data_IF_435317194108
#
_entry.id   IF_435317194108
#
_cell.length_a   1.000
_cell.length_b   1.000
_cell.length_c   1.000
_cell.angle_alpha   90.00
_cell.angle_beta   90.00
_cell.angle_gamma   90.00
#
_symmetry.space_group_name_H-M   'P 1'
#
loop_
_entity.id
_entity.type
_entity.pdbx_description
1 polymer ?
#
# COMPACT_ATOMS: atom_id res chain seq x y z
N UNK A 1 15.67 -8.59 -10.96
CA UNK A 1 13.94 -9.60 -10.06
C UNK A 1 14.24 -10.90 -9.91
N UNK A 2 15.19 -11.65 -10.55
CA UNK A 2 15.17 -13.00 -10.01
C UNK A 2 16.24 -13.63 -8.87
N UNK A 3 16.71 -12.36 -8.51
CA UNK A 3 18.13 -12.74 -7.57
C UNK A 3 17.26 -12.14 -6.29
N UNK A 4 16.21 -11.76 -5.86
CA UNK A 4 15.62 -11.27 -4.26
C UNK A 4 15.11 -12.60 -3.76
N UNK A 5 14.76 -13.13 -4.44
CA UNK A 5 13.95 -14.30 -3.84
C UNK A 5 14.48 -15.43 -4.33
N UNK A 6 15.93 -15.31 -4.78
CA UNK A 6 16.69 -16.61 -5.32
C UNK A 6 17.75 -17.14 -3.62
N UNK A 7 17.73 -16.14 -3.44
CA UNK A 7 18.37 -16.85 -1.81
C UNK A 7 17.47 -16.70 -0.51
N UNK A 8 16.22 -16.46 -0.59
CA UNK A 8 15.31 -17.06 0.81
C UNK A 8 14.11 -17.04 -0.24
N UNK A 9 13.36 -18.03 0.33
CA UNK A 9 12.65 -18.70 0.06
C UNK A 9 10.71 -17.53 0.00
N UNK A 10 11.51 -16.71 1.26
CA UNK A 10 10.05 -15.71 1.27
C UNK A 10 11.00 -14.47 2.04
N UNK A 11 10.31 -13.45 1.79
CA UNK A 11 10.36 -11.73 2.51
C UNK A 11 9.24 -11.25 3.07
N UNK A 12 9.93 -10.66 4.20
CA UNK A 12 8.71 -9.74 5.07
C UNK A 12 8.60 -8.37 4.22
N UNK A 13 7.02 -7.42 4.03
CA UNK A 13 7.53 -6.23 3.44
C UNK A 13 7.61 -5.35 4.55
N UNK A 14 8.24 -4.53 3.90
CA UNK A 14 8.72 -3.47 4.63
C UNK A 14 7.81 -2.07 5.43
N UNK A 15 6.43 -2.36 4.97
CA UNK A 15 5.35 -1.85 5.19
C UNK A 15 4.45 -2.63 6.93
N UNK A 16 4.79 -4.29 6.33
CA UNK A 16 4.41 -4.94 7.59
C UNK A 16 5.25 -6.07 7.89
N UNK A 17 5.76 -5.95 8.75
CA UNK A 17 6.62 -6.82 8.82
C UNK A 17 6.15 -8.63 9.51
N UNK A 18 4.69 -8.04 9.23
CA UNK A 18 3.79 -9.46 10.19
C UNK A 18 3.54 -10.41 8.78
N UNK A 19 3.40 -9.31 7.34
CA UNK A 19 3.12 -10.38 6.17
C UNK A 19 4.59 -10.76 5.66
N UNK A 20 4.59 -12.33 5.19
CA UNK A 20 5.35 -12.79 4.44
C UNK A 20 4.99 -13.37 3.18
N UNK A 21 6.11 -13.24 2.14
CA UNK A 21 5.54 -13.58 0.86
C UNK A 21 6.38 -14.26 0.61
N UNK A 22 6.20 -14.72 -0.81
CA UNK A 22 6.75 -16.23 -1.38
C UNK A 22 7.28 -15.53 -2.39
N UNK A 23 6.61 -14.66 -3.32
CA UNK A 23 7.09 -14.01 -4.41
C UNK A 23 6.66 -12.89 -5.36
N UNK A 24 6.53 -12.71 -6.38
CA UNK A 24 6.04 -11.84 -7.28
C UNK A 24 5.23 -12.49 -8.00
N UNK A 25 3.56 -12.49 -8.28
CA UNK A 25 2.51 -12.80 -9.26
C UNK A 25 2.42 -11.25 -10.11
N UNK A 26 3.61 -11.62 -11.20
CA UNK A 26 3.58 -10.87 -12.21
C UNK A 26 2.22 -10.52 -13.23
N UNK A 27 1.69 -11.41 -13.33
CA UNK A 27 0.60 -11.75 -14.25
C UNK A 27 -0.97 -10.60 -13.08
N UNK A 28 -0.40 -10.34 -12.40
CA UNK A 28 -1.17 -9.68 -11.31
C UNK A 28 -0.87 -7.85 -10.84
N UNK A 29 0.42 -7.98 -11.68
CA UNK A 29 0.90 -6.30 -11.72
C UNK A 29 0.26 -5.89 -12.50
N UNK A 30 0.48 -4.33 -12.10
CA UNK A 30 -0.24 -3.52 -13.52
C UNK A 30 0.20 -2.03 -13.20
N UNK A 31 0.16 -1.13 -13.83
CA UNK A 31 0.45 0.73 -13.71
C UNK A 31 -1.20 1.00 -13.72
N UNK A 32 -1.05 2.14 -13.25
CA UNK A 32 -2.63 2.83 -13.34
C UNK A 32 -2.53 4.45 -14.13
N UNK A 33 -3.42 4.80 -14.73
CA UNK A 33 -3.06 5.41 -15.95
C UNK A 33 -3.13 7.00 -15.56
N UNK A 34 -2.37 7.29 -14.37
CA UNK A 34 -2.69 8.62 -13.78
C UNK A 34 -1.27 9.59 -13.62
N UNK A 35 -0.89 10.60 -14.12
CA UNK A 35 0.16 11.71 -13.93
C UNK A 35 1.23 11.06 -13.60
N UNK A 36 1.10 10.14 -12.67
CA UNK A 36 2.74 9.96 -11.66
C UNK A 36 2.68 8.54 -12.13
N UNK A 37 1.78 7.74 -13.09
CA UNK A 37 1.64 6.00 -13.27
C UNK A 37 2.19 5.20 -12.39
N UNK A 38 1.14 5.03 -10.74
CA UNK A 38 2.13 4.03 -10.01
C UNK A 38 1.98 2.48 -10.13
N UNK A 39 3.05 2.25 -9.84
CA UNK A 39 3.16 0.74 -10.16
C UNK A 39 2.52 -0.26 -9.15
N UNK A 40 1.43 -1.12 -9.52
CA UNK A 40 0.92 -1.88 -8.76
C UNK A 40 1.55 -3.35 -8.70
N UNK A 41 2.08 -3.30 -7.79
CA UNK A 41 2.90 -4.66 -7.14
C UNK A 41 1.72 -5.84 -6.54
N UNK A 42 2.07 -7.49 -7.00
CA UNK A 42 1.10 -7.68 -6.58
C UNK A 42 2.15 -9.31 -5.76
N UNK A 43 2.28 -9.43 -4.37
CA UNK A 43 2.47 -10.59 -4.14
C UNK A 43 2.12 -11.78 -3.32
N UNK A 44 2.45 -12.83 -3.46
CA UNK A 44 1.89 -13.53 -3.50
C UNK A 44 1.86 -14.39 -1.69
N UNK A 45 1.01 -14.88 -1.17
CA UNK A 45 0.99 -14.22 0.26
C UNK A 45 1.73 -15.63 0.84
N UNK A 46 2.54 -16.21 2.18
CA UNK A 46 3.05 -17.51 2.04
C UNK A 46 1.94 -17.93 2.96
N UNK A 47 1.08 -17.65 3.12
CA UNK A 47 -0.63 -17.91 3.82
C UNK A 47 -1.39 -18.95 2.65
N UNK A 48 -1.21 -19.73 2.44
CA UNK A 48 -1.82 -20.63 1.15
C UNK A 48 -3.45 -20.27 1.46
N UNK A 49 -4.37 -19.76 2.58
CA UNK A 49 -5.85 -19.45 2.31
C UNK A 49 -5.60 -17.54 2.46
N UNK A 50 -4.19 -17.27 2.42
CA UNK A 50 -4.13 -15.65 2.64
C UNK A 50 -4.28 -15.35 1.26
N UNK A 51 -5.18 -14.15 0.61
CA UNK A 51 -5.16 -12.96 -0.74
C UNK A 51 -3.82 -12.81 -1.00
N UNK A 52 -3.58 -12.68 -1.86
CA UNK A 52 -2.14 -11.61 -2.57
C UNK A 52 -2.37 -10.12 -2.44
N UNK A 53 -1.44 -9.69 -1.70
CA UNK A 53 -0.99 -8.81 -0.90
C UNK A 53 -0.70 -7.95 -2.25
N UNK A 54 -1.74 -6.82 -2.30
CA UNK A 54 -1.29 -5.96 -3.50
C UNK A 54 -0.77 -4.34 -2.41
N UNK A 55 0.72 -4.21 -3.41
CA UNK A 55 1.15 -3.01 -2.93
C UNK A 55 1.47 -1.79 -3.95
N UNK A 56 0.67 -0.48 -3.68
CA UNK A 56 1.44 0.69 -4.59
C UNK A 56 2.46 1.09 -4.41
N UNK A 57 3.48 1.63 -5.68
CA UNK A 57 4.66 1.75 -5.50
C UNK A 57 4.32 2.85 -6.63
N UNK A 58 4.63 4.51 -5.88
CA UNK A 58 4.90 6.17 -6.41
C UNK A 58 6.43 5.89 -6.59
N UNK A 59 6.86 6.29 -7.72
CA UNK A 59 8.36 7.27 -7.54
C UNK A 59 8.02 8.75 -7.91
N UNK A 60 8.87 9.77 -7.28
CA UNK A 60 9.16 10.82 -7.27
C UNK A 60 7.76 11.89 -6.58
N UNK A 61 7.05 11.16 -6.13
CA UNK A 61 5.84 12.12 -5.01
C UNK A 61 6.44 12.24 -4.13
N UNK A 62 6.37 13.03 -3.25
CA UNK A 62 6.13 13.39 -1.66
C UNK A 62 5.54 13.11 -0.61
N UNK A 63 5.62 11.85 -0.41
CA UNK A 63 4.11 11.20 0.47
C UNK A 63 4.42 11.37 1.93
N UNK A 64 5.40 12.33 2.40
CA UNK A 64 5.49 12.66 3.65
C UNK A 64 4.20 13.37 4.27
N UNK A 65 3.50 14.21 3.94
CA UNK A 65 2.53 15.04 3.84
C UNK A 65 0.86 13.84 4.47
N UNK A 66 1.24 13.02 3.09
CA UNK A 66 -0.11 11.91 3.48
C UNK A 66 0.34 10.81 3.99
N UNK A 67 1.65 10.53 4.38
CA UNK A 67 1.69 9.94 5.64
C UNK A 67 1.56 10.02 6.89
N UNK A 68 1.84 11.61 7.42
CA UNK A 68 1.33 12.20 8.43
C UNK A 68 -0.07 12.10 8.35
N UNK A 69 -0.93 12.96 7.56
CA UNK A 69 -2.17 12.41 7.75
C UNK A 69 -2.49 11.22 8.05
N UNK A 70 -2.93 10.64 7.31
CA UNK A 70 -3.31 9.11 7.33
C UNK A 70 -2.78 8.67 9.13
N UNK A 71 -1.72 8.99 9.59
CA UNK A 71 -1.81 8.66 10.82
C UNK A 71 -2.68 9.50 11.72
N UNK A 72 -2.32 10.47 11.53
CA UNK A 72 -3.46 11.49 12.32
C UNK A 72 -5.19 10.59 12.41
N UNK A 73 -5.58 10.47 10.83
CA UNK A 73 -7.11 9.87 11.12
C UNK A 73 -7.05 8.07 11.69
N UNK A 74 -5.58 7.44 11.75
CA UNK A 74 -5.43 6.15 12.57
C UNK A 74 -5.89 6.21 13.74
N UNK A 75 -5.00 7.64 14.16
CA UNK A 75 -5.75 7.92 15.23
C UNK A 75 -7.06 8.18 16.17
N UNK A 76 -7.54 9.44 14.89
CA UNK A 76 -9.12 10.26 15.67
C UNK A 76 -9.81 8.58 14.93
N UNK A 77 -9.89 7.49 13.99
CA UNK A 77 -10.63 6.59 14.08
C UNK A 77 -10.55 5.77 15.53
N UNK A 78 -9.51 5.76 16.01
CA UNK A 78 -9.13 4.72 17.91
C UNK A 78 -10.11 5.33 18.86
N UNK A 79 -9.76 7.02 18.22
CA UNK A 79 -11.09 7.64 19.39
C UNK A 79 -12.29 7.46 19.49
N UNK A 80 -12.84 7.71 17.63
CA UNK A 80 -13.91 7.49 17.70
C UNK A 80 -14.73 5.95 18.01
N UNK A 81 -14.09 5.27 17.72
CA UNK A 81 -14.04 3.50 18.05
C UNK A 81 -14.32 3.62 19.89
N UNK A 82 -13.41 4.20 20.60
CA UNK A 82 -13.50 4.55 21.78
C UNK A 82 -14.96 4.62 22.71
N UNK A 83 -15.88 6.15 21.57
CA UNK A 83 -16.09 7.14 21.97
C UNK A 83 -17.64 6.02 21.40
N UNK A 84 -17.58 4.58 20.73
CA UNK A 84 -19.02 3.81 20.15
C UNK A 84 -19.37 4.14 18.86
N UNK A 85 -18.25 5.29 18.20
CA UNK A 85 -18.85 5.54 16.92
C UNK A 85 -17.75 5.08 16.10
N UNK A 86 -18.59 4.04 15.43
CA UNK A 86 -18.09 3.43 14.32
C UNK A 86 -18.21 3.96 12.80
N UNK A 87 -17.44 4.97 12.41
CA UNK A 87 -17.83 4.99 11.09
C UNK A 87 -17.24 4.53 9.67
N UNK A 88 -16.66 2.95 10.10
CA UNK A 88 -16.40 1.77 9.25
C UNK A 88 -15.34 2.63 8.18
N UNK A 89 -14.39 3.10 9.20
CA UNK A 89 -13.25 3.76 8.26
C UNK A 89 -12.41 2.79 7.85
N UNK A 90 -11.93 2.85 6.53
CA UNK A 90 -10.36 1.98 5.99
C UNK A 90 -9.39 3.25 5.60
N UNK A 91 -8.31 3.00 6.74
CA UNK A 91 -7.44 3.42 6.49
C UNK A 91 -6.00 2.89 5.69
N UNK A 92 -5.25 3.53 5.06
CA UNK A 92 -4.41 2.93 4.21
C UNK A 92 -2.94 3.40 5.05
N UNK A 93 -2.03 2.01 4.73
CA UNK A 93 -0.47 2.76 5.26
C UNK A 93 0.32 3.05 4.12
N UNK A 94 0.56 3.94 4.32
CA UNK A 94 1.61 4.49 3.34
C UNK A 94 3.12 4.98 4.52
N UNK A 95 4.05 4.69 3.56
CA UNK A 95 5.15 5.01 4.38
C UNK A 95 6.34 5.34 3.44
N UNK A 96 7.08 6.42 3.54
CA UNK A 96 8.09 6.95 2.71
C UNK A 96 9.75 6.10 2.90
N UNK A 97 10.08 5.95 1.87
CA UNK A 97 11.57 5.31 1.97
C UNK A 97 12.76 6.20 1.87
N UNK A 98 12.50 7.39 1.99
CA UNK A 98 13.82 8.33 2.22
C UNK A 98 13.64 9.41 0.97
N UNK A 99 14.87 10.16 1.25
CA UNK A 99 15.69 11.11 -0.09
C UNK A 99 16.47 10.18 -0.74
N UNK A 100 16.88 10.18 -2.37
CA UNK A 100 18.35 9.81 -3.24
C UNK A 100 17.73 8.97 -3.68
N UNK A 101 16.08 8.24 -3.89
CA UNK A 101 16.19 7.27 -4.84
C UNK A 101 14.65 7.31 -5.28
N UNK A 102 14.00 8.63 -5.37
CA UNK A 102 12.65 8.68 -5.33
C UNK A 102 11.80 8.14 -4.83
N UNK A 103 11.13 9.41 -3.34
CA UNK A 103 10.55 8.76 -2.75
C UNK A 103 9.37 7.52 -3.10
N UNK A 104 9.47 6.48 -2.54
CA UNK A 104 9.20 5.36 -2.77
C UNK A 104 7.79 5.02 -1.70
N UNK A 105 6.94 5.69 -2.11
CA UNK A 105 5.66 5.21 -1.12
C UNK A 105 5.02 3.67 -1.48
N UNK A 106 5.20 2.90 -0.82
CA UNK A 106 4.52 1.39 -0.99
C UNK A 106 2.94 1.66 -0.01
N UNK A 107 1.71 1.27 -0.51
CA UNK A 107 0.62 1.46 -0.04
C UNK A 107 -0.16 -0.08 -0.26
N UNK A 108 -0.05 -0.61 1.09
CA UNK A 108 -0.84 -2.19 1.41
C UNK A 108 -2.04 -2.00 1.56
N UNK A 109 -2.62 -2.66 0.22
CA UNK A 109 -4.45 -3.01 0.41
C UNK A 109 -4.71 -3.96 1.17
N UNK A 110 -5.67 -4.22 2.29
CA UNK A 110 -6.43 -5.43 2.47
C UNK A 110 -8.02 -4.53 2.22
N UNK A 111 -8.22 -5.14 0.73
CA UNK A 111 -9.32 -5.07 0.17
C UNK A 111 -10.49 -3.74 1.02
N UNK A 112 -10.21 -2.90 0.53
CA UNK A 112 -11.50 -2.16 -0.50
C UNK A 112 -10.98 -1.59 -1.47
N UNK A 113 -11.78 -1.66 -3.02
CA UNK A 113 -10.99 -1.58 -3.97
C UNK A 113 -11.64 -0.45 -4.94
N UNK A 114 -12.63 -0.16 -4.81
CA UNK A 114 -13.95 0.25 -5.46
C UNK A 114 -14.15 2.19 -4.97
N UNK A 115 -13.90 2.56 -3.68
CA UNK A 115 -14.65 3.64 -3.11
C UNK A 115 -12.75 4.60 -3.72
N UNK A 116 -12.23 4.07 -3.24
CA UNK A 116 -10.75 5.17 -3.18
C UNK A 116 -10.02 5.29 -4.53
N UNK A 117 -10.11 3.89 -5.35
CA UNK A 117 -9.40 4.15 -6.68
C UNK A 117 -10.53 5.47 -7.30
N UNK A 118 -11.49 5.22 -7.26
CA UNK A 118 -12.70 6.49 -7.46
C UNK A 118 -12.37 7.60 -7.17
N UNK A 119 -12.70 7.59 -5.48
CA UNK A 119 -11.68 8.88 -5.35
C UNK A 119 -10.73 10.01 -5.47
N UNK A 120 -9.17 8.91 -5.74
CA UNK A 120 -8.21 9.16 -5.51
C UNK A 120 -7.39 9.79 -7.27
N UNK A 121 -8.56 9.35 -7.87
CA UNK A 121 -8.37 9.29 -9.56
C UNK A 121 -9.20 10.92 -9.58
N UNK A 122 -10.11 10.83 -9.11
CA UNK A 122 -10.92 12.37 -8.96
C UNK A 122 -10.57 13.23 -8.07
N UNK A 123 -9.60 13.29 -7.49
CA UNK A 123 -8.83 14.15 -6.53
C UNK A 123 -7.89 14.52 -7.49
N UNK A 124 -7.26 13.98 -8.28
CA UNK A 124 -5.94 14.30 -9.07
C UNK A 124 -6.41 14.92 -10.60
N UNK A 125 -7.50 14.66 -10.87
CA UNK A 125 -8.23 15.71 -12.29
C UNK A 125 -8.14 16.85 -11.91
N UNK A 126 -8.37 17.48 -11.00
CA UNK A 126 -8.00 18.92 -10.72
C UNK A 126 -6.94 19.74 -10.58
#
# INVERSE_FOLDING_TARGET
>A
MKQFFSVNSSCRLPLNPALLVKGINIQSCSFFNSNAVPLKLSFQNLDPLGDNINVIFKSGDDLRQDMLTLQVIRIMNKIWIQEGLDMRMVIFKCFSTGRGRGQECISIRHMIGEMLTQKYLLWNQK
#
